data_IF_584853714320
#
_entry.id   IF_584853714320
#
_cell.length_a   1.000
_cell.length_b   1.000
_cell.length_c   1.000
_cell.angle_alpha   90.00
_cell.angle_beta   90.00
_cell.angle_gamma   90.00
#
_symmetry.space_group_name_H-M   'P 1'
#
loop_
_entity.id
_entity.type
_entity.pdbx_description
1 polymer ?
#
# COMPACT_ATOMS: atom_id res chain seq x y z
N UNK A 1 22.84 42.05 36.04
CA UNK A 1 21.94 40.81 36.94
C UNK A 1 21.12 39.76 36.25
N UNK A 2 21.52 38.79 35.45
CA UNK A 2 20.54 38.23 34.42
C UNK A 2 19.08 38.06 34.83
N UNK A 3 18.62 37.70 33.49
CA UNK A 3 17.69 35.98 32.68
C UNK A 3 17.06 36.73 31.64
N UNK A 4 18.03 36.29 30.49
CA UNK A 4 17.34 34.73 30.07
C UNK A 4 15.98 34.87 29.56
N UNK A 5 15.33 34.70 28.59
CA UNK A 5 15.82 34.64 26.89
C UNK A 5 13.82 34.31 26.79
N UNK A 6 14.22 34.56 25.08
CA UNK A 6 13.25 34.78 24.36
C UNK A 6 12.39 33.51 24.28
N UNK A 7 10.87 33.56 24.57
CA UNK A 7 10.14 32.07 24.50
C UNK A 7 9.57 31.52 22.83
N UNK A 8 10.31 31.97 21.87
CA UNK A 8 9.67 31.48 20.43
C UNK A 8 9.92 29.69 20.90
N UNK A 9 8.69 29.25 21.81
CA UNK A 9 9.26 27.87 21.20
C UNK A 9 7.93 26.98 20.56
N UNK A 10 8.24 27.26 19.59
CA UNK A 10 8.14 26.08 18.65
C UNK A 10 7.23 24.97 18.54
N UNK A 11 6.16 25.34 18.21
CA UNK A 11 5.16 24.05 17.75
C UNK A 11 6.02 23.33 16.12
N UNK A 12 7.05 22.45 16.67
CA UNK A 12 8.20 21.91 15.87
C UNK A 12 6.59 21.22 14.85
N UNK A 13 6.44 21.54 13.56
CA UNK A 13 5.78 21.21 12.17
C UNK A 13 6.42 19.67 12.33
N UNK A 14 6.23 19.15 12.65
CA UNK A 14 7.38 18.00 12.77
C UNK A 14 6.51 17.11 11.34
N UNK A 15 7.11 17.79 10.20
CA UNK A 15 7.02 17.32 8.76
C UNK A 15 6.50 15.53 9.04
N UNK A 16 5.43 14.64 9.57
CA UNK A 16 5.48 13.53 9.40
C UNK A 16 6.60 13.04 8.23
N UNK A 17 7.14 12.41 8.16
CA UNK A 17 8.18 11.85 6.74
C UNK A 17 7.51 11.59 5.60
N UNK A 18 7.66 12.23 4.81
CA UNK A 18 6.75 12.31 3.43
C UNK A 18 7.19 10.44 3.19
N UNK A 19 5.94 9.61 3.68
CA UNK A 19 5.94 7.88 3.32
C UNK A 19 5.96 8.26 1.68
N UNK A 20 7.23 8.15 0.67
CA UNK A 20 7.14 8.25 0.17
C UNK A 20 7.02 6.67 -1.16
N UNK A 21 5.99 6.50 -1.65
CA UNK A 21 5.00 6.06 -2.43
C UNK A 21 6.35 4.91 -3.12
N UNK A 22 6.24 3.32 -2.55
CA UNK A 22 7.52 2.50 -3.30
C UNK A 22 7.20 2.00 -4.71
N UNK A 23 8.23 1.92 -5.33
CA UNK A 23 8.58 1.80 -7.04
C UNK A 23 7.86 0.93 -6.79
N UNK A 24 7.07 0.54 -7.69
CA UNK A 24 6.06 -0.82 -8.17
C UNK A 24 6.18 -0.87 -9.80
N UNK A 25 6.50 -2.41 -9.93
CA UNK A 25 6.55 -2.82 -11.22
C UNK A 25 6.70 -3.94 -11.45
N UNK A 26 5.61 -4.51 -12.43
CA UNK A 26 4.97 -5.53 -12.63
C UNK A 26 5.67 -5.83 -14.62
N UNK A 27 6.54 -7.04 -13.96
CA UNK A 27 6.71 -7.84 -15.38
C UNK A 27 5.70 -8.57 -16.06
N UNK A 28 5.62 -9.84 -15.57
CA UNK A 28 4.01 -11.05 -15.44
C UNK A 28 3.25 -10.78 -14.46
N UNK A 29 2.69 -11.69 -14.62
CA UNK A 29 1.95 -11.89 -13.59
C UNK A 29 2.02 -12.29 -12.35
N UNK A 30 3.11 -13.15 -12.59
CA UNK A 30 3.78 -13.87 -11.24
C UNK A 30 5.02 -13.34 -10.61
N UNK A 31 5.30 -12.69 -11.03
CA UNK A 31 6.52 -11.13 -10.47
C UNK A 31 5.89 -9.77 -10.15
N UNK A 32 5.71 -9.09 -9.14
CA UNK A 32 6.03 -7.92 -8.22
C UNK A 32 7.59 -7.48 -7.32
N UNK A 33 7.50 -6.54 -8.08
CA UNK A 33 8.32 -5.68 -7.45
C UNK A 33 7.81 -4.64 -6.98
N UNK A 34 8.28 -4.39 -5.42
CA UNK A 34 7.65 -3.53 -4.44
C UNK A 34 8.81 -2.94 -3.76
N UNK A 35 9.14 -1.79 -4.17
CA UNK A 35 10.13 -0.84 -3.81
C UNK A 35 11.53 -1.36 -3.90
N UNK A 36 12.24 -2.32 -2.89
CA UNK A 36 13.24 -3.18 -3.24
C UNK A 36 13.08 -4.57 -3.31
N UNK A 37 12.01 -4.85 -2.78
CA UNK A 37 11.37 -6.14 -2.27
C UNK A 37 10.64 -6.64 -3.95
N UNK A 38 11.11 -8.08 -4.34
CA UNK A 38 10.86 -9.15 -5.05
C UNK A 38 9.74 -10.08 -4.68
N UNK A 39 8.59 -9.96 -5.12
CA UNK A 39 7.48 -10.96 -4.77
C UNK A 39 7.34 -11.88 -5.53
N UNK A 40 7.54 -13.20 -5.42
CA UNK A 40 7.36 -14.19 -6.15
C UNK A 40 5.74 -14.94 -6.04
N UNK A 41 4.94 -14.66 -7.04
CA UNK A 41 3.61 -15.01 -7.00
C UNK A 41 3.26 -16.39 -8.17
N UNK A 42 4.22 -16.58 -8.40
CA UNK A 42 4.19 -18.02 -9.25
C UNK A 42 3.63 -19.23 -8.63
N UNK A 43 3.23 -18.80 -7.13
CA UNK A 43 2.22 -20.29 -6.39
C UNK A 43 0.60 -19.10 -6.36
N UNK A 44 0.28 -18.18 -7.11
CA UNK A 44 -0.77 -17.34 -7.24
C UNK A 44 -1.47 -17.31 -8.58
N UNK A 45 -1.33 -18.78 -9.19
CA UNK A 45 -1.83 -18.65 -10.34
C UNK A 45 -3.12 -18.57 -10.86
N UNK A 46 -4.11 -17.54 -9.61
CA UNK A 46 -5.44 -17.13 -9.89
C UNK A 46 -5.46 -15.52 -10.51
N UNK A 47 -4.24 -15.30 -10.63
CA UNK A 47 -3.62 -13.22 -11.24
C UNK A 47 -3.33 -14.09 -12.89
N UNK A 48 -4.17 -13.68 -13.26
CA UNK A 48 -4.53 -14.27 -14.84
C UNK A 48 -3.75 -12.82 -15.68
N UNK A 49 -3.49 -11.66 -15.27
CA UNK A 49 -3.94 -9.79 -16.06
C UNK A 49 -2.72 -9.45 -15.11
N UNK A 50 -1.73 -8.99 -16.48
CA UNK A 50 -0.93 -7.78 -15.69
C UNK A 50 -1.77 -6.72 -14.93
N UNK A 51 -2.49 -6.19 -15.50
CA UNK A 51 -3.62 -4.86 -14.79
C UNK A 51 -4.06 -5.45 -13.19
N UNK A 52 -4.49 -6.30 -12.90
CA UNK A 52 -4.80 -6.99 -11.82
C UNK A 52 -3.48 -6.97 -10.86
N UNK A 53 -2.17 -7.21 -11.21
CA UNK A 53 -1.26 -7.62 -10.42
C UNK A 53 -0.93 -5.86 -9.97
N UNK A 54 -1.01 -5.17 -11.15
CA UNK A 54 -0.64 -3.40 -10.91
C UNK A 54 -1.58 -2.66 -9.83
N UNK A 55 -3.11 -3.68 -9.85
CA UNK A 55 -4.00 -3.06 -9.04
C UNK A 55 -3.21 -3.20 -8.02
N UNK A 56 -3.70 -4.57 -7.33
CA UNK A 56 -2.78 -5.11 -6.30
C UNK A 56 -1.65 -4.38 -5.71
N UNK A 57 -0.46 -4.55 -6.41
CA UNK A 57 0.78 -3.23 -5.93
C UNK A 57 0.31 -1.82 -5.84
N UNK A 58 -0.76 -1.02 -6.11
CA UNK A 58 -0.81 0.45 -6.15
C UNK A 58 -1.67 -0.04 -4.34
N UNK A 59 -2.86 -1.05 -4.35
CA UNK A 59 -3.78 -1.44 -3.26
C UNK A 59 -2.33 -1.88 -1.67
N UNK A 60 -1.77 -2.04 -2.26
CA UNK A 60 -0.35 -2.35 -1.48
C UNK A 60 0.28 -1.10 -0.71
N UNK A 61 0.25 0.24 -1.39
CA UNK A 61 0.72 1.47 -1.53
C UNK A 61 -0.27 1.99 -0.71
N UNK A 62 -1.90 1.68 -0.65
CA UNK A 62 -2.56 2.33 -0.30
C UNK A 62 -3.00 2.09 1.17
N UNK A 63 -2.66 0.54 1.18
CA UNK A 63 -2.14 -0.16 2.69
C UNK A 63 -1.70 0.34 3.47
N UNK A 64 0.06 0.70 3.11
CA UNK A 64 0.77 1.79 3.52
C UNK A 64 0.27 2.86 4.43
N UNK A 65 -0.82 3.48 3.36
CA UNK A 65 -0.92 5.10 3.81
C UNK A 65 -1.94 5.62 4.52
N UNK A 66 -3.08 4.11 4.69
CA UNK A 66 -4.24 4.41 5.32
C UNK A 66 -4.52 3.16 6.35
N UNK A 67 -3.88 2.34 6.26
CA UNK A 67 -4.16 1.28 7.22
C UNK A 67 -2.88 0.43 8.33
N UNK A 68 -2.02 0.84 7.94
CA UNK A 68 -0.92 0.49 8.48
C UNK A 68 -0.75 0.99 9.82
N UNK A 69 -1.07 0.83 10.92
CA UNK A 69 -1.20 1.70 12.02
C UNK A 69 -0.92 0.32 13.53
N UNK A 70 -0.64 -0.30 13.31
CA UNK A 70 -0.47 -1.97 14.04
C UNK A 70 -1.69 -2.67 14.68
N UNK A 71 -3.13 -1.86 13.94
CA UNK A 71 -4.48 -2.42 14.92
C UNK A 71 -4.93 -3.21 14.70
N UNK A 72 -4.74 -3.38 13.13
CA UNK A 72 -5.39 -4.40 12.27
C UNK A 72 -4.89 -6.04 11.87
N UNK A 73 -5.49 -6.75 12.09
CA UNK A 73 -5.25 -8.35 11.30
C UNK A 73 -5.19 -7.82 9.57
N UNK A 74 -4.28 -8.75 8.70
CA UNK A 74 -4.46 -9.15 7.27
C UNK A 74 -5.69 -8.88 6.90
N UNK A 75 -6.61 -9.41 7.48
CA UNK A 75 -8.40 -9.78 7.28
C UNK A 75 -9.03 -8.37 6.92
N UNK A 76 -8.56 -8.13 8.26
CA UNK A 76 -9.57 -6.41 8.51
C UNK A 76 -9.24 -5.48 7.42
N UNK A 77 -7.81 -5.27 6.97
CA UNK A 77 -7.31 -4.26 6.27
C UNK A 77 -7.88 -4.87 4.88
N UNK A 78 -7.90 -6.44 4.42
CA UNK A 78 -7.98 -6.60 3.00
C UNK A 78 -10.12 -6.49 2.83
N UNK A 79 -10.61 -6.50 3.89
CA UNK A 79 -11.80 -6.37 3.86
C UNK A 79 -11.82 -4.86 3.76
N UNK A 80 -11.67 -3.88 4.39
CA UNK A 80 -11.05 -2.54 4.52
C UNK A 80 -11.00 -2.11 2.76
N UNK A 81 -9.81 -2.39 2.21
CA UNK A 81 -9.82 -2.18 0.76
C UNK A 81 -10.54 -2.37 -0.14
N UNK A 82 -11.20 -3.81 -0.06
CA UNK A 82 -12.58 -4.02 -1.06
C UNK A 82 -13.42 -3.33 -0.89
N UNK A 83 -14.11 -3.01 0.93
CA UNK A 83 -15.18 -2.40 0.39
C UNK A 83 -14.65 -0.71 -0.33
N UNK A 84 -13.38 -0.29 0.09
CA UNK A 84 -13.25 1.27 -0.49
C UNK A 84 -13.54 1.03 -2.07
N UNK A 85 -12.58 0.12 -2.65
CA UNK A 85 -12.80 -0.10 -3.60
C UNK A 85 -14.34 -0.45 -4.73
N UNK A 86 -14.93 -1.40 -3.56
CA UNK A 86 -16.58 -0.89 -4.05
C UNK A 86 -17.17 0.47 -4.00
N UNK A 87 -16.43 1.02 -2.98
CA UNK A 87 -18.06 2.21 -3.03
C UNK A 87 -17.21 3.44 -4.26
N UNK A 88 -15.51 3.36 -4.44
CA UNK A 88 -15.25 4.24 -5.42
C UNK A 88 -14.55 3.62 -6.47
N UNK A 89 -14.43 2.29 -6.51
CA UNK A 89 -13.52 2.11 -7.70
C UNK A 89 -12.23 1.89 -7.66
N UNK A 90 -11.38 1.30 -8.74
CA UNK A 90 -9.76 1.57 -8.60
C UNK A 90 -9.72 3.27 -8.95
N UNK A 91 -10.35 4.29 -8.71
CA UNK A 91 -9.17 5.33 -8.83
C UNK A 91 -8.83 5.67 -8.06
N UNK A 92 -9.53 5.60 -6.57
CA UNK A 92 -8.49 5.57 -5.29
C UNK A 92 -6.94 5.06 -5.14
N UNK A 93 -6.64 3.97 -5.54
CA UNK A 93 -5.39 3.57 -5.83
C UNK A 93 -4.31 4.40 -6.28
N UNK A 94 -4.44 5.28 -6.99
CA UNK A 94 -3.46 6.01 -7.70
C UNK A 94 -3.98 7.80 -7.82
N UNK A 95 -3.04 8.25 -7.42
CA UNK A 95 -3.51 9.87 -7.75
C UNK A 95 -3.76 10.37 -9.15
N UNK A 96 -3.37 10.01 -9.97
CA UNK A 96 -4.21 9.89 -11.49
C UNK A 96 -4.79 8.70 -12.02
N UNK A 97 -6.06 8.63 -12.49
CA UNK A 97 -6.43 7.37 -13.13
C UNK A 97 -5.43 6.90 -14.40
N UNK A 98 -5.44 5.95 -13.63
CA UNK A 98 -4.74 4.61 -14.65
C UNK A 98 -5.58 3.36 -15.72
N UNK A 99 -5.69 4.03 -17.11
CA UNK A 99 -6.73 2.99 -17.82
C UNK A 99 -5.94 1.51 -17.69
N UNK A 100 -5.42 0.99 -16.94
CA UNK A 100 -4.86 -0.54 -16.78
C UNK A 100 -4.88 -1.51 -16.12
N UNK A 101 -5.65 -0.74 -15.02
CA UNK A 101 -5.29 -1.22 -13.81
C UNK A 101 -7.36 -2.61 -13.72
N UNK A 102 -6.89 -3.47 -13.26
CA UNK A 102 -8.09 -4.60 -13.38
C UNK A 102 -8.36 -4.64 -11.83
N UNK A 103 -9.60 -4.85 -11.46
CA UNK A 103 -10.25 -5.19 -10.46
C UNK A 103 -9.69 -6.75 -9.98
N UNK A 104 -9.51 -6.96 -8.97
CA UNK A 104 -8.29 -8.75 -7.94
C UNK A 104 -9.83 -9.01 -7.59
N UNK A 105 -9.69 -9.58 -6.52
CA UNK A 105 -10.13 -10.23 -5.44
C UNK A 105 -9.37 -10.91 -4.08
N UNK A 106 -10.05 -10.13 -3.08
CA UNK A 106 -9.51 -10.37 -1.43
C UNK A 106 -8.64 -11.61 -1.47
N UNK A 107 -8.75 -13.07 -2.16
CA UNK A 107 -7.61 -13.87 -1.89
C UNK A 107 -6.55 -13.13 -2.85
N UNK A 108 -6.80 -12.73 -3.56
CA UNK A 108 -5.66 -12.30 -4.05
C UNK A 108 -4.70 -11.37 -3.58
N UNK A 109 -5.48 -10.46 -3.00
CA UNK A 109 -5.16 -9.26 -2.42
C UNK A 109 -4.03 -9.88 -1.11
N UNK A 110 -4.38 -10.57 -0.35
CA UNK A 110 -4.81 -11.20 0.78
C UNK A 110 -3.40 -12.50 0.61
N UNK A 111 -3.38 -12.58 -0.73
CA UNK A 111 -2.00 -13.64 -1.17
C UNK A 111 -0.78 -13.05 -1.55
N UNK A 112 -1.11 -11.78 -1.92
CA UNK A 112 0.12 -10.95 -2.31
C UNK A 112 0.59 -10.14 -0.78
N UNK A 113 -0.26 -9.82 -0.02
CA UNK A 113 0.27 -8.88 1.32
C UNK A 113 0.86 -10.04 2.03
N UNK A 114 0.24 -11.32 2.13
CA UNK A 114 1.12 -12.62 2.84
C UNK A 114 2.81 -12.87 2.70
N UNK A 115 2.98 -12.15 1.33
CA UNK A 115 4.24 -12.45 1.01
C UNK A 115 5.22 -11.71 0.44
N UNK A 116 4.37 -10.12 1.07
CA UNK A 116 5.71 -9.29 1.48
C UNK A 116 6.36 -9.46 3.00
N UNK A 117 7.67 -9.54 2.69
CA UNK A 117 8.49 -9.82 3.71
C UNK A 117 8.99 -8.52 4.78
N UNK A 118 8.34 -7.28 3.72
CA UNK A 118 8.80 -6.33 4.67
C UNK A 118 7.57 -5.40 5.32
N UNK A 119 6.45 -6.46 5.43
CA UNK A 119 4.99 -5.94 5.77
C UNK A 119 4.94 -6.47 7.46
N UNK A 120 5.18 -5.42 8.50
CA UNK A 120 4.56 -5.73 9.76
C UNK A 120 3.60 -5.65 9.69
N UNK A 121 2.59 -7.02 10.17
CA UNK A 121 0.69 -7.19 10.33
C UNK A 121 0.70 -7.70 12.30
N UNK A 122 -0.25 -7.14 12.70
CA UNK A 122 -0.62 -8.17 13.71
C UNK A 122 -1.29 -9.15 13.82
#
# INVERSE_FOLDING_TARGET
>A
MGRWGDGEDLESDAQLPEIRSPKLKVRNVDELVFGSEEVDLSAVEQIVDVGQLRAIGSAITYIQQHYLNGRRTVAEIVDSVMADLAASKLDILTEYPQGDLMMFRSFELAAVVNRLRSLEIR
#
